data_IF_412336459472
#
_entry.id   IF_412336459472
#
_cell.length_a   1.000
_cell.length_b   1.000
_cell.length_c   1.000
_cell.angle_alpha   90.00
_cell.angle_beta   90.00
_cell.angle_gamma   90.00
#
_symmetry.space_group_name_H-M   'P 1'
#
loop_
_entity.id
_entity.type
_entity.pdbx_description
1 polymer ?
#
# COMPACT_ATOMS: atom_id res chain seq x y z
N UNK A 1 -28.57 -29.76 -0.03
CA UNK A 1 -27.17 -29.85 0.44
C UNK A 1 -26.20 -28.31 0.00
N UNK A 2 -26.32 -27.85 1.49
CA UNK A 2 -25.72 -26.31 1.18
C UNK A 2 -24.24 -26.46 0.61
N UNK A 3 -24.02 -25.84 -0.63
CA UNK A 3 -22.41 -25.60 -0.33
C UNK A 3 -22.03 -24.68 0.14
N UNK A 4 -20.86 -25.20 1.09
CA UNK A 4 -19.84 -24.44 2.15
C UNK A 4 -19.20 -23.60 0.85
N UNK A 5 -19.33 -22.58 0.89
CA UNK A 5 -18.03 -21.28 0.50
C UNK A 5 -17.15 -21.80 0.51
N UNK A 6 -15.82 -21.69 -0.38
CA UNK A 6 -14.30 -22.51 0.04
C UNK A 6 -13.67 -20.87 0.87
N UNK A 7 -13.12 -20.75 1.95
CA UNK A 7 -12.55 -20.00 1.95
C UNK A 7 -11.33 -19.15 1.31
N UNK A 8 -11.40 -17.70 1.88
CA UNK A 8 -10.62 -16.96 0.93
C UNK A 8 -9.25 -16.79 1.41
N UNK A 9 -8.30 -17.48 0.51
CA UNK A 9 -6.80 -17.19 0.37
C UNK A 9 -6.15 -16.17 1.04
N UNK A 10 -6.42 -15.35 1.60
CA UNK A 10 -5.97 -14.05 1.72
C UNK A 10 -4.29 -13.98 2.12
N UNK A 11 -3.95 -15.24 3.18
CA UNK A 11 -2.48 -14.97 3.41
C UNK A 11 -1.75 -15.48 2.14
N UNK A 12 -2.36 -15.84 0.96
CA UNK A 12 -1.37 -16.02 0.08
C UNK A 12 -1.72 -15.03 -1.37
N UNK A 13 -2.81 -14.55 -1.65
CA UNK A 13 -3.18 -13.03 -2.35
C UNK A 13 -2.24 -12.00 -1.99
N UNK A 14 -1.86 -11.42 -0.80
CA UNK A 14 -1.92 -10.41 -0.61
C UNK A 14 -0.43 -10.23 -0.48
N UNK A 15 0.09 -11.07 -0.21
CA UNK A 15 1.65 -11.36 -0.01
C UNK A 15 2.19 -11.18 -1.74
N UNK A 16 1.84 -11.77 -2.25
CA UNK A 16 1.88 -11.98 -3.86
C UNK A 16 1.76 -10.77 -4.53
N UNK A 17 0.54 -9.91 -3.92
CA UNK A 17 0.33 -8.63 -4.65
C UNK A 17 1.71 -7.32 -4.17
N UNK A 18 1.77 -7.60 -2.60
CA UNK A 18 2.75 -6.33 -2.06
C UNK A 18 4.31 -6.51 -3.03
N UNK A 19 4.49 -8.29 -2.68
CA UNK A 19 5.64 -7.94 -3.68
C UNK A 19 6.18 -7.44 -4.88
N UNK A 20 4.50 -7.60 -5.71
CA UNK A 20 4.44 -7.31 -7.36
C UNK A 20 4.72 -5.57 -7.31
N UNK A 21 3.92 -4.83 -6.41
CA UNK A 21 3.95 -3.26 -5.97
C UNK A 21 4.99 -3.09 -5.91
N UNK A 22 5.69 -3.74 -5.21
CA UNK A 22 7.38 -3.17 -4.99
C UNK A 22 8.14 -3.39 -6.12
N UNK A 23 8.05 -4.83 -7.00
CA UNK A 23 8.69 -5.07 -7.70
C UNK A 23 8.66 -3.54 -8.91
N UNK A 24 7.36 -3.64 -9.47
CA UNK A 24 7.22 -2.90 -10.20
C UNK A 24 7.18 -0.93 -9.85
N UNK A 25 7.43 -0.89 -7.90
CA UNK A 25 7.76 0.10 -7.47
C UNK A 25 6.51 1.42 -8.10
N UNK A 26 4.99 0.54 -7.82
CA UNK A 26 3.83 1.44 -8.28
C UNK A 26 3.54 2.86 -7.07
N UNK A 27 3.83 2.36 -6.31
CA UNK A 27 3.45 3.85 -5.65
C UNK A 27 5.05 5.14 -6.02
N UNK A 28 5.74 4.43 -6.52
CA UNK A 28 6.56 5.69 -6.95
C UNK A 28 5.87 7.14 -7.65
N UNK A 29 5.67 8.06 -6.93
CA UNK A 29 5.52 9.20 -7.76
C UNK A 29 6.40 10.32 -7.76
N UNK A 30 6.91 10.72 -9.71
CA UNK A 30 7.95 10.93 -10.23
C UNK A 30 8.06 12.69 -9.21
N UNK A 31 8.63 12.91 -9.57
CA UNK A 31 9.23 14.19 -9.28
C UNK A 31 9.66 15.07 -10.30
N UNK A 32 9.67 16.55 -10.57
CA UNK A 32 10.26 17.26 -11.60
C UNK A 32 11.26 17.23 -11.52
N UNK A 33 11.62 16.66 -13.66
CA UNK A 33 12.92 15.95 -13.71
C UNK A 33 13.27 14.52 -13.75
N UNK A 34 12.14 14.33 -12.99
CA UNK A 34 12.43 12.39 -12.98
C UNK A 34 11.61 12.00 -14.44
N UNK A 35 12.40 10.37 -15.14
CA UNK A 35 11.30 9.89 -15.54
C UNK A 35 9.60 8.84 -15.38
N UNK A 36 9.29 9.86 -16.34
CA UNK A 36 7.62 9.78 -16.42
C UNK A 36 6.97 10.68 -15.44
N UNK A 37 7.55 11.77 -15.25
CA UNK A 37 6.86 12.99 -14.68
C UNK A 37 6.00 13.48 -15.57
N UNK A 38 4.87 13.93 -15.06
CA UNK A 38 3.93 15.02 -15.95
C UNK A 38 3.49 15.94 -15.43
N UNK A 39 3.77 17.10 -15.80
CA UNK A 39 3.46 18.41 -15.17
C UNK A 39 1.95 18.50 -15.56
N UNK A 40 1.50 17.71 -16.26
CA UNK A 40 -0.42 18.12 -16.25
C UNK A 40 -1.20 17.70 -15.51
N UNK A 41 -0.44 16.28 -14.77
CA UNK A 41 -1.22 15.92 -13.80
C UNK A 41 -1.78 16.42 -12.45
N UNK A 42 -3.09 16.64 -12.14
CA UNK A 42 -3.06 17.21 -10.69
C UNK A 42 -2.44 16.78 -9.22
N UNK A 43 -1.46 17.91 -8.75
CA UNK A 43 -1.28 17.40 -7.65
C UNK A 43 -1.99 17.09 -6.33
N UNK A 44 -1.55 16.13 -5.55
CA UNK A 44 -2.17 15.43 -4.62
C UNK A 44 -1.23 14.84 -3.47
N UNK A 45 -0.94 15.95 -2.34
CA UNK A 45 -0.38 15.58 -1.15
C UNK A 45 -1.02 14.78 0.28
N UNK A 46 -0.85 13.67 0.54
CA UNK A 46 -1.25 13.39 2.04
C UNK A 46 -0.14 13.03 2.82
N UNK A 47 -0.40 13.55 4.06
CA UNK A 47 0.15 13.47 5.18
C UNK A 47 -0.57 12.67 6.16
N UNK A 48 0.24 11.79 7.27
CA UNK A 48 -0.47 11.27 7.90
C UNK A 48 1.14 11.45 8.81
N UNK A 49 0.36 11.78 10.41
CA UNK A 49 1.02 11.48 11.70
C UNK A 49 2.04 10.83 11.67
N UNK A 50 3.34 10.45 11.70
CA UNK A 50 4.36 9.50 11.82
C UNK A 50 4.40 8.86 13.63
N UNK A 51 3.85 7.56 13.90
CA UNK A 51 3.86 7.29 15.29
C UNK A 51 5.25 7.44 16.00
N UNK A 52 4.99 7.80 17.13
CA UNK A 52 6.15 7.83 18.17
C UNK A 52 6.95 6.20 18.30
N UNK A 53 7.91 5.93 18.44
CA UNK A 53 8.69 4.92 18.58
C UNK A 53 8.63 4.24 20.03
N UNK A 54 7.40 4.37 21.01
CA UNK A 54 7.45 3.89 22.20
C UNK A 54 7.10 2.69 23.20
N UNK A 55 6.12 1.61 21.84
CA UNK A 55 5.81 0.47 22.24
C UNK A 55 5.47 -0.34 21.11
N UNK A 56 4.96 -1.34 21.89
CA UNK A 56 4.64 -2.59 20.95
C UNK A 56 4.08 -2.61 19.99
N UNK A 57 4.41 -2.25 18.33
CA UNK A 57 3.56 -1.85 17.49
C UNK A 57 2.40 -1.11 17.46
N UNK A 58 2.12 -1.47 16.11
CA UNK A 58 0.73 -0.55 15.47
C UNK A 58 -0.68 -1.45 16.52
N UNK A 59 -1.17 -0.41 16.72
CA UNK A 59 -2.55 -0.72 17.61
C UNK A 59 -3.61 -0.27 17.22
N UNK A 60 -4.94 -0.79 17.76
CA UNK A 60 -6.29 -0.49 16.22
C UNK A 60 -6.61 0.72 16.21
N UNK A 61 -5.96 1.85 17.15
CA UNK A 61 -6.06 3.36 16.69
C UNK A 61 -4.76 4.06 15.47
N UNK A 62 -3.84 3.19 15.53
CA UNK A 62 -2.90 3.47 14.34
C UNK A 62 -2.41 1.93 13.63
N UNK A 63 -3.46 1.23 12.88
CA UNK A 63 -3.01 -0.14 12.51
C UNK A 63 -2.17 -0.39 11.35
#
# INVERSE_FOLDING_TARGET
>A
MSERRKSYPFDQIEPKWQAIWDERQIFHAPNPGEKNFDPAKPKFYILDMFPYPSGAGLHVGHP
#
